data_IF_227010891356
#
_entry.id   IF_227010891356
#
_cell.length_a   1.000
_cell.length_b   1.000
_cell.length_c   1.000
_cell.angle_alpha   90.00
_cell.angle_beta   90.00
_cell.angle_gamma   90.00
#
_symmetry.space_group_name_H-M   'P 1'
#
loop_
_entity.id
_entity.type
_entity.pdbx_description
1 polymer ?
#
# COMPACT_ATOMS: atom_id res chain seq x y z
N UNK A 1 -13.63 -7.44 -20.24
CA UNK A 1 -12.82 -6.36 -19.11
C UNK A 1 -13.72 -6.58 -18.03
N UNK A 2 -13.09 -7.21 -16.88
CA UNK A 2 -13.04 -7.76 -15.96
C UNK A 2 -13.22 -6.85 -15.17
N UNK A 3 -14.38 -5.64 -14.52
CA UNK A 3 -14.63 -4.74 -14.19
C UNK A 3 -13.92 -5.43 -12.42
N UNK A 4 -12.78 -4.52 -11.83
CA UNK A 4 -12.53 -4.84 -10.51
C UNK A 4 -13.31 -4.11 -9.70
N UNK A 5 -14.24 -4.03 -9.83
CA UNK A 5 -15.13 -3.05 -8.81
C UNK A 5 -14.35 -4.29 -7.44
N UNK A 6 -14.53 -3.17 -6.46
CA UNK A 6 -14.01 -3.40 -4.90
C UNK A 6 -15.07 -3.89 -4.07
N UNK A 7 -15.23 -5.01 -3.89
CA UNK A 7 -16.94 -5.58 -3.48
C UNK A 7 -16.87 -4.83 -1.96
N UNK A 8 -18.39 -3.80 -1.54
CA UNK A 8 -17.81 -2.84 -1.23
C UNK A 8 -18.29 -3.46 0.39
N UNK A 9 -18.46 -4.91 0.86
CA UNK A 9 -18.12 -5.60 2.03
C UNK A 9 -16.73 -5.79 2.35
N UNK A 10 -16.19 -5.79 1.63
CA UNK A 10 -14.43 -6.29 1.43
C UNK A 10 -13.86 -5.01 1.76
N UNK A 11 -14.09 -4.05 1.99
CA UNK A 11 -13.74 -2.84 2.08
C UNK A 11 -12.51 -2.17 2.89
N UNK A 12 -13.20 -3.42 4.31
CA UNK A 12 -11.99 -3.25 5.25
C UNK A 12 -10.94 -4.31 5.39
N UNK A 13 -11.19 -5.18 4.87
CA UNK A 13 -10.13 -6.28 4.64
C UNK A 13 -9.35 -5.83 3.57
N UNK A 14 -9.25 -5.01 2.46
CA UNK A 14 -9.00 -3.97 1.82
C UNK A 14 -7.81 -3.25 2.42
N UNK A 15 -7.98 -2.34 3.25
CA UNK A 15 -7.58 -1.82 4.39
C UNK A 15 -6.67 -2.13 4.89
N UNK A 16 -6.52 -3.38 5.75
CA UNK A 16 -5.59 -4.23 6.58
C UNK A 16 -5.17 -4.82 5.77
N UNK A 17 -5.39 -5.57 4.58
CA UNK A 17 -4.13 -6.12 3.41
C UNK A 17 -3.50 -5.04 2.89
N UNK A 18 -3.75 -3.49 2.62
CA UNK A 18 -2.42 -2.94 2.24
C UNK A 18 -2.00 -2.18 3.23
N UNK A 19 -2.25 -2.07 4.81
CA UNK A 19 -1.19 -2.26 5.47
C UNK A 19 -0.32 -3.07 6.14
N UNK A 20 -0.86 -4.53 6.02
CA UNK A 20 0.40 -5.56 5.91
C UNK A 20 1.07 -5.90 4.85
N UNK A 21 1.10 -4.99 3.64
CA UNK A 21 1.70 -4.92 2.93
C UNK A 21 2.72 -3.89 3.01
N UNK A 22 2.30 -2.68 2.98
CA UNK A 22 3.00 -1.60 3.29
C UNK A 22 3.94 -2.04 5.06
N UNK A 23 3.56 -2.27 5.49
CA UNK A 23 4.52 -2.44 6.85
C UNK A 23 5.33 -3.84 6.65
N UNK A 24 5.28 -5.04 5.88
CA UNK A 24 6.04 -5.90 5.33
C UNK A 24 6.86 -5.43 4.06
N UNK A 25 6.48 -4.39 3.65
CA UNK A 25 7.39 -3.46 2.56
C UNK A 25 8.58 -2.66 2.72
N UNK A 26 7.90 -2.11 4.28
CA UNK A 26 9.07 -1.12 5.09
C UNK A 26 10.11 -2.23 5.57
N UNK A 27 10.03 -3.38 6.42
CA UNK A 27 10.52 -4.36 7.17
C UNK A 27 11.76 -4.50 5.89
N UNK A 28 11.24 -4.92 4.63
CA UNK A 28 11.86 -5.53 3.71
C UNK A 28 12.96 -4.51 3.55
N UNK A 29 12.38 -3.11 3.00
CA UNK A 29 13.45 -2.41 2.85
C UNK A 29 14.50 -1.71 4.14
N UNK A 30 14.55 -1.69 5.33
CA UNK A 30 15.40 -2.10 6.40
C UNK A 30 15.70 -2.89 6.55
N UNK A 31 15.49 -4.53 6.47
CA UNK A 31 16.40 -5.55 6.39
C UNK A 31 17.50 -5.27 4.93
N UNK A 32 17.00 -4.86 3.91
CA UNK A 32 17.52 -4.32 2.81
C UNK A 32 18.81 -3.28 2.74
N UNK A 33 18.68 -2.17 3.78
CA UNK A 33 19.52 -1.31 4.23
C UNK A 33 20.15 -1.92 5.21
N UNK A 34 20.04 -2.54 6.37
CA UNK A 34 21.16 -3.19 7.02
C UNK A 34 22.54 -4.55 6.64
N UNK A 35 21.84 -4.60 5.65
CA UNK A 35 22.33 -5.84 4.44
C UNK A 35 23.40 -4.85 3.60
N UNK A 36 22.91 -3.63 3.27
CA UNK A 36 24.09 -2.55 2.85
C UNK A 36 25.44 -2.71 3.66
N UNK A 37 25.52 -2.44 4.76
CA UNK A 37 26.47 -2.06 5.55
C UNK A 37 27.41 -2.96 5.45
N UNK A 38 26.67 -4.68 5.66
CA UNK A 38 28.37 -5.29 5.33
C UNK A 38 28.31 -5.86 3.86
N UNK A 39 27.61 -5.16 2.91
CA UNK A 39 28.05 -5.20 1.45
C UNK A 39 29.17 -4.60 1.19
N UNK A 40 30.09 -5.56 0.35
CA UNK A 40 31.88 -5.06 0.43
C UNK A 40 31.14 -4.74 -1.61
N UNK A 41 29.99 -4.56 -1.76
CA UNK A 41 29.97 -4.59 -3.53
C UNK A 41 29.52 -3.24 -3.71
N UNK A 42 30.00 -1.69 -4.19
CA UNK A 42 29.66 -0.66 -4.92
C UNK A 42 28.04 -1.55 -5.19
N UNK A 43 28.15 -2.44 -5.99
CA UNK A 43 26.56 -2.22 -7.41
C UNK A 43 25.82 -3.27 -6.41
N UNK A 44 26.20 -4.27 -5.87
CA UNK A 44 25.24 -4.59 -4.52
C UNK A 44 24.66 -3.25 -3.89
N UNK A 45 25.11 -2.96 -3.40
CA UNK A 45 24.76 -1.19 -2.52
C UNK A 45 23.71 -0.30 -3.29
N UNK A 46 24.28 -0.01 -4.48
CA UNK A 46 23.54 0.52 -5.99
C UNK A 46 22.01 -0.46 -6.51
N UNK A 47 22.27 -1.29 -6.29
CA UNK A 47 20.88 -2.17 -6.64
C UNK A 47 19.71 -2.28 -5.74
N UNK A 48 20.39 -2.53 -4.14
CA UNK A 48 19.02 -2.33 -3.15
C UNK A 48 18.92 -0.77 -3.00
N UNK A 49 19.34 0.56 -3.44
CA UNK A 49 19.36 1.40 -3.00
C UNK A 49 18.28 1.48 -4.54
N UNK A 50 18.25 1.00 -5.60
CA UNK A 50 17.08 1.28 -6.58
C UNK A 50 15.90 0.45 -6.41
N UNK A 51 15.99 -0.74 -5.65
CA UNK A 51 14.81 -1.34 -5.18
C UNK A 51 13.90 -0.55 -3.82
N UNK A 52 15.15 -0.08 -2.93
CA UNK A 52 14.47 0.59 -2.47
C UNK A 52 13.24 2.03 -2.65
N UNK A 53 13.96 2.28 -3.72
CA UNK A 53 13.46 3.76 -4.08
C UNK A 53 12.01 2.91 -4.90
N UNK A 54 12.02 2.17 -5.52
CA UNK A 54 10.81 1.99 -6.55
C UNK A 54 9.64 1.03 -5.36
N UNK A 55 10.19 0.88 -4.27
CA UNK A 55 9.41 0.60 -2.90
C UNK A 55 8.94 1.81 -2.24
N UNK A 56 9.72 2.82 -2.03
CA UNK A 56 9.10 4.09 -2.27
C UNK A 56 7.80 4.62 -2.31
N UNK A 57 8.01 4.15 -3.76
CA UNK A 57 6.56 4.83 -5.09
C UNK A 57 5.55 3.49 -4.62
N UNK A 58 6.04 2.60 -4.79
CA UNK A 58 5.05 1.33 -4.59
C UNK A 58 4.10 1.74 -2.82
N UNK A 59 4.46 1.79 -1.70
CA UNK A 59 4.29 2.57 -0.31
C UNK A 59 3.50 3.65 -0.52
N UNK A 60 3.75 4.37 -1.31
CA UNK A 60 3.44 5.72 -1.74
C UNK A 60 1.59 5.61 -2.76
N UNK A 61 1.50 4.83 -3.52
CA UNK A 61 0.33 4.47 -4.06
C UNK A 61 -0.55 3.54 -3.32
N UNK A 62 0.15 2.33 -2.56
CA UNK A 62 -1.05 1.88 -1.53
C UNK A 62 -1.26 2.63 -0.29
N UNK A 63 -0.59 3.52 0.22
CA UNK A 63 -1.17 4.97 0.89
C UNK A 63 -2.17 5.60 0.61
N UNK A 64 -2.26 5.97 -0.77
CA UNK A 64 -3.19 6.49 -1.33
C UNK A 64 -4.25 5.73 -1.46
N UNK A 65 -4.33 4.29 -2.04
CA UNK A 65 -5.20 3.81 -2.29
C UNK A 65 -6.07 3.07 -0.55
N UNK A 66 -5.40 3.13 0.24
CA UNK A 66 -5.97 3.15 1.79
C UNK A 66 -6.83 4.48 1.76
N UNK A 67 -6.40 5.46 1.32
CA UNK A 67 -7.06 6.92 1.84
C UNK A 67 -8.20 7.19 1.22
N UNK A 68 -8.25 7.01 0.02
CA UNK A 68 -9.09 6.18 -1.11
C UNK A 68 -10.78 5.73 -0.81
N UNK A 69 -9.85 4.38 0.25
CA UNK A 69 -11.39 3.09 0.31
C UNK A 69 -11.77 4.00 1.95
N UNK A 70 -10.80 4.76 2.51
CA UNK A 70 -11.06 4.90 4.07
C UNK A 70 -12.04 6.41 3.64
N UNK A 71 -11.98 7.34 2.64
CA UNK A 71 -12.84 8.16 2.23
C UNK A 71 -14.29 7.50 1.58
N UNK A 72 -14.17 6.49 0.84
CA UNK A 72 -15.02 5.87 0.15
C UNK A 72 -16.17 5.01 1.67
N UNK A 73 -15.65 5.15 2.26
CA UNK A 73 -16.10 4.11 3.47
C UNK A 73 -16.86 5.91 4.28
N UNK A 74 -16.47 6.70 4.63
CA UNK A 74 -17.49 8.36 4.91
C UNK A 74 -18.70 8.48 3.45
N UNK A 75 -17.99 8.53 2.63
CA UNK A 75 -18.96 8.61 1.38
C UNK A 75 -19.98 7.64 1.82
N UNK A 76 -19.58 6.39 1.50
CA UNK A 76 -20.63 5.29 1.69
C UNK A 76 -22.20 5.67 2.39
N UNK A 77 -21.73 6.40 3.64
CA UNK A 77 -22.40 6.15 4.60
C UNK A 77 -23.68 7.53 4.45
N UNK A 78 -23.27 8.42 3.19
CA UNK A 78 -24.25 9.70 3.01
C UNK A 78 -25.65 9.40 1.78
N UNK A 79 -24.90 8.31 1.20
CA UNK A 79 -26.31 8.30 0.43
C UNK A 79 -27.27 7.44 0.74
N UNK A 80 -27.14 6.44 1.64
CA UNK A 80 -28.27 5.35 2.36
C UNK A 80 -29.01 6.25 3.33
N UNK A 81 -29.11 7.28 3.23
CA UNK A 81 -30.03 7.99 4.25
C UNK A 81 -31.35 9.02 3.27
N UNK A 82 -30.98 8.68 2.06
CA UNK A 82 -32.01 9.68 1.11
C UNK A 82 -33.12 8.75 0.57
N UNK A 83 -33.07 7.37 0.50
CA UNK A 83 -33.70 6.09 -0.23
C UNK A 83 -35.24 6.01 0.45
N UNK A 84 -35.61 6.83 1.34
CA UNK A 84 -36.86 6.70 1.59
C UNK A 84 -38.06 7.97 2.36
N UNK A 85 -38.11 7.74 1.05
CA UNK A 85 -39.69 8.74 0.41
C UNK A 85 -40.54 7.94 -0.79
#
# INVERSE_FOLDING_TARGET
MTRNTPNPDNRNDNVEKLQDMVQNTIENMEKAEASMEFSESVQQTEQIKAKNERRRESIQAMRDEMKDEAQARKSGFRDDQNSYQ
#
